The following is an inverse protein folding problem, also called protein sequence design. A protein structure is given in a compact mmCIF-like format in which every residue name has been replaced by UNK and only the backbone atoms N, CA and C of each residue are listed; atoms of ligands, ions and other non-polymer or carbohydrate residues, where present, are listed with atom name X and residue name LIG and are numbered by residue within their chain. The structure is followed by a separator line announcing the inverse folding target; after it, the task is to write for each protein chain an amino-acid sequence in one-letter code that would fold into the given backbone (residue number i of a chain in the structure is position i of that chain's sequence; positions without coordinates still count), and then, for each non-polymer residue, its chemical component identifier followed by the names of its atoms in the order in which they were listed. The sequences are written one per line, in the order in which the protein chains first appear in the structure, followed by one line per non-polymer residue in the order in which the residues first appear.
data_IF_338306041839
#
_entry.id   IF_338306041839
#
_cell.length_a   1.000
_cell.length_b   1.000
_cell.length_c   1.000
_cell.angle_alpha   90.00
_cell.angle_beta   90.00
_cell.angle_gamma   90.00
#
_symmetry.space_group_name_H-M   'P 1'
#
loop_
_entity.id
_entity.type
_entity.pdbx_description
1 polymer ?
#
# COMPACT_ATOMS: atom_id res chain seq x y z
N UNK A 1 6.50 20.39 7.14
CA UNK A 1 7.61 20.06 7.75
C UNK A 1 6.76 19.34 8.72
N UNK A 2 6.99 17.94 8.88
CA UNK A 2 6.05 17.25 9.63
C UNK A 2 6.63 15.77 10.05
N UNK A 3 6.99 15.77 11.04
CA UNK A 3 7.92 14.70 11.65
C UNK A 3 6.47 13.23 12.19
N UNK A 4 6.55 12.18 11.19
CA UNK A 4 6.13 11.11 11.79
C UNK A 4 7.42 10.19 12.00
N UNK A 5 6.92 9.80 13.41
CA UNK A 5 7.12 8.44 14.12
C UNK A 5 7.30 7.51 13.53
N UNK A 6 8.25 6.50 13.25
CA UNK A 6 8.19 4.98 13.02
C UNK A 6 8.40 4.19 14.28
N UNK A 7 7.58 3.63 14.71
CA UNK A 7 7.06 2.24 15.40
C UNK A 7 8.04 1.33 14.94
N UNK A 8 8.76 0.95 15.60
CA UNK A 8 10.22 -0.67 15.26
C UNK A 8 9.20 -1.59 16.10
N UNK A 9 8.36 -2.15 15.70
CA UNK A 9 7.91 -3.75 15.83
C UNK A 9 8.44 -5.04 15.97
N UNK A 10 9.46 -5.44 16.46
CA UNK A 10 9.91 -6.94 16.38
C UNK A 10 9.07 -8.11 16.50
N UNK A 11 8.74 -9.20 16.18
CA UNK A 11 8.01 -10.61 16.67
C UNK A 11 8.83 -11.45 16.84
N UNK A 12 9.98 -11.82 17.57
CA UNK A 12 10.46 -13.14 17.80
C UNK A 12 9.92 -13.42 19.01
N UNK A 13 8.85 -14.24 19.44
CA UNK A 13 8.54 -14.85 20.72
C UNK A 13 9.39 -16.05 20.60
N UNK A 14 10.18 -16.23 21.78
CA UNK A 14 10.37 -17.45 21.75
C UNK A 14 9.31 -18.34 22.77
N UNK A 15 8.87 -19.48 22.26
CA UNK A 15 8.40 -20.45 23.31
C UNK A 15 8.57 -21.33 23.48
N UNK A 16 9.70 -21.38 24.53
CA UNK A 16 10.40 -22.63 25.27
C UNK A 16 9.06 -22.37 26.62
N UNK A 17 8.22 -23.47 26.34
CA UNK A 17 7.08 -24.21 27.29
C UNK A 17 7.13 -25.86 27.70
N UNK A 18 7.61 -26.82 28.66
CA UNK A 18 7.62 -27.05 29.46
C UNK A 18 6.85 -28.84 28.68
N UNK A 19 7.99 -29.49 28.93
CA UNK A 19 7.98 -31.57 29.29
C UNK A 19 7.20 -31.11 30.45
N UNK A 20 6.31 -31.21 31.08
CA UNK A 20 5.69 -32.05 32.06
C UNK A 20 4.79 -33.23 31.63
N UNK A 21 4.78 -33.83 32.72
CA UNK A 21 4.88 -35.20 33.27
C UNK A 21 2.79 -35.43 32.43
N UNK A 22 2.50 -36.18 31.43
CA UNK A 22 1.65 -36.67 31.43
C UNK A 22 1.35 -38.17 32.00
N UNK A 23 0.85 -38.55 33.35
CA UNK A 23 0.33 -39.38 34.01
C UNK A 23 -0.75 -39.74 33.70
N UNK A 24 -1.62 -39.98 32.52
CA UNK A 24 -3.03 -39.96 32.69
C UNK A 24 -3.30 -41.23 33.56
N UNK A 25 -3.64 -41.12 34.89
CA UNK A 25 -4.50 -41.93 35.57
C UNK A 25 -5.78 -41.37 35.86
N UNK A 26 -6.31 -42.44 34.98
CA UNK A 26 -7.91 -42.72 34.90
C UNK A 26 -8.55 -43.35 35.84
N UNK A 27 -9.43 -42.40 36.72
CA UNK A 27 -10.24 -42.17 38.35
C UNK A 27 -11.36 -43.44 37.84
N UNK A 28 -11.35 -44.25 38.24
CA UNK A 28 -12.56 -45.73 38.00
C UNK A 28 -13.84 -44.63 39.42
N UNK A 29 -15.22 -44.22 38.81
CA UNK A 29 -16.43 -44.68 39.44
C UNK A 29 -17.37 -44.66 38.40
N UNK A 30 -18.49 -45.18 39.31
CA UNK A 30 -19.30 -46.48 38.55
C UNK A 30 -21.32 -46.34 38.32
N UNK A 31 -21.35 -47.00 37.53
CA UNK A 31 -22.95 -47.08 37.38
C UNK A 31 -23.85 -47.11 36.33
N UNK A 32 -24.81 -47.75 35.03
CA UNK A 32 -25.35 -47.80 35.04
C UNK A 32 -25.11 -49.84 34.71
N UNK A 33 -26.43 -50.03 35.52
CA UNK A 33 -26.82 -51.72 35.30
C UNK A 33 -27.48 -51.43 34.05
N UNK A 34 -27.29 -52.80 33.29
CA UNK A 34 -27.84 -53.87 32.28
C UNK A 34 -26.81 -54.77 32.44
N UNK A 35 -27.89 -55.96 33.23
CA UNK A 35 -27.05 -57.23 33.23
C UNK A 35 -27.21 -57.94 31.84
N UNK A 36 -25.67 -58.43 31.63
CA UNK A 36 -25.56 -59.44 31.17
C UNK A 36 -24.02 -60.08 32.19
N UNK A 37 -24.33 -60.83 32.85
CA UNK A 37 -22.90 -61.15 33.42
C UNK A 37 -22.62 -62.65 32.35
N UNK A 38 -22.01 -62.41 31.18
CA UNK A 38 -21.03 -62.73 31.05
C UNK A 38 -19.78 -63.34 31.83
N UNK A 39 -19.33 -64.07 32.42
CA UNK A 39 -18.30 -64.30 32.94
C UNK A 39 -17.19 -64.35 32.22
N UNK A 40 -16.93 -63.02 31.45
CA UNK A 40 -15.54 -62.80 30.72
C UNK A 40 -14.54 -62.64 32.04
N UNK A 41 -13.38 -63.68 31.26
CA UNK A 41 -12.16 -63.46 31.81
C UNK A 41 -11.91 -62.28 31.50
N UNK A 42 -10.91 -61.88 32.19
CA UNK A 42 -10.54 -60.22 31.50
C UNK A 42 -8.59 -60.62 31.09
N UNK A 43 -8.90 -60.16 29.52
CA UNK A 43 -7.88 -60.17 28.95
C UNK A 43 -6.94 -59.33 29.03
N UNK A 44 -5.54 -59.31 29.26
CA UNK A 44 -4.41 -58.13 28.80
C UNK A 44 -3.83 -57.76 27.79
N UNK A 45 -3.73 -57.07 27.25
CA UNK A 45 -3.39 -56.79 26.14
C UNK A 45 -1.88 -55.75 25.69
N UNK A 46 -1.04 -56.69 25.72
CA UNK A 46 -0.04 -55.72 25.81
C UNK A 46 0.76 -55.72 24.21
N UNK A 47 0.28 -54.39 23.62
CA UNK A 47 1.21 -53.96 22.41
C UNK A 47 2.32 -53.21 22.52
N UNK A 48 3.36 -54.24 22.03
CA UNK A 48 4.58 -53.79 21.85
C UNK A 48 4.81 -52.84 20.91
N UNK A 49 4.14 -51.77 20.91
CA UNK A 49 4.77 -51.25 19.60
C UNK A 49 5.88 -49.98 20.14
N UNK A 50 7.06 -49.82 19.16
CA UNK A 50 8.33 -49.05 19.52
C UNK A 50 7.33 -47.62 19.38
N UNK A 51 7.86 -46.75 20.52
CA UNK A 51 7.53 -45.70 20.88
C UNK A 51 7.22 -44.32 19.69
N UNK A 52 7.24 -44.69 18.67
CA UNK A 52 7.30 -44.08 17.38
C UNK A 52 6.35 -44.00 16.03
N UNK A 53 5.16 -43.93 16.88
CA UNK A 53 3.64 -44.14 15.74
C UNK A 53 3.15 -45.48 15.81
N UNK A 54 1.77 -45.20 16.52
CA UNK A 54 0.50 -46.12 16.89
C UNK A 54 0.26 -45.77 15.50
N UNK A 55 0.70 -47.21 14.50
CA UNK A 55 -0.15 -47.33 13.25
C UNK A 55 -1.89 -47.04 13.28
N UNK A 56 -2.21 -46.61 12.24
CA UNK A 56 -3.77 -46.77 11.66
C UNK A 56 -4.49 -48.36 12.09
N UNK A 57 -4.20 -49.38 11.55
CA UNK A 57 -4.10 -50.61 12.24
C UNK A 57 -4.18 -51.59 13.68
N UNK A 58 -3.14 -50.42 14.10
CA UNK A 58 -3.27 -51.26 15.82
C UNK A 58 -3.92 -49.94 16.20
N UNK A 59 -4.53 -48.94 16.13
CA UNK A 59 -5.95 -47.91 17.08
C UNK A 59 -7.34 -49.32 16.69
N UNK A 60 -6.78 -49.37 15.71
CA UNK A 60 -8.12 -50.46 14.73
C UNK A 60 -8.57 -51.49 15.73
N UNK A 61 -7.26 -52.39 15.92
CA UNK A 61 -7.19 -53.46 16.84
C UNK A 61 -7.30 -53.19 18.65
N UNK A 62 -7.00 -51.64 19.00
CA UNK A 62 -7.25 -51.20 20.21
C UNK A 62 -8.76 -50.51 20.44
N UNK A 63 -9.18 -50.16 19.22
CA UNK A 63 -10.59 -49.58 19.62
C UNK A 63 -11.66 -50.70 19.23
N UNK A 64 -11.00 -51.53 18.91
CA UNK A 64 -11.64 -53.16 18.51
C UNK A 64 -11.98 -54.29 20.15
N UNK A 65 -10.50 -54.37 20.93
CA UNK A 65 -10.35 -54.49 22.24
C UNK A 65 -10.92 -54.58 23.02
N UNK A 66 -10.92 -52.52 23.27
CA UNK A 66 -11.46 -51.89 23.86
C UNK A 66 -13.78 -52.33 23.94
N UNK A 67 -13.59 -52.36 22.62
CA UNK A 67 -15.47 -52.63 22.61
C UNK A 67 -15.53 -54.11 22.89
N UNK A 68 -14.66 -55.21 23.06
CA UNK A 68 -14.28 -56.43 23.82
C UNK A 68 -13.89 -56.06 25.89
N UNK A 69 -14.14 -55.28 26.28
CA UNK A 69 -13.79 -55.27 27.85
C UNK A 69 -12.28 -55.64 27.90
N UNK A 70 -11.25 -55.37 26.94
CA UNK A 70 -10.04 -55.65 26.98
C UNK A 70 -8.62 -54.35 27.52
N UNK A 71 -8.47 -54.75 28.83
CA UNK A 71 -7.34 -53.89 29.41
C UNK A 71 -6.44 -53.52 28.29
N UNK A 72 -5.98 -52.60 28.02
CA UNK A 72 -4.30 -52.39 27.45
C UNK A 72 -3.48 -52.08 28.61
N UNK A 73 -2.10 -52.56 28.35
CA UNK A 73 -0.97 -52.38 29.68
C UNK A 73 0.55 -52.30 28.59
N UNK A 74 0.70 -50.89 28.84
CA UNK A 74 2.34 -50.55 27.75
C UNK A 74 3.25 -51.23 28.91
N UNK A 75 3.03 -51.28 29.81
CA UNK A 75 4.11 -51.56 30.87
C UNK A 75 4.23 -52.93 31.55
N UNK A 76 5.19 -53.83 31.25
CA UNK A 76 4.71 -55.30 31.92
C UNK A 76 5.26 -55.26 32.92
N UNK A 77 4.52 -54.67 33.98
CA UNK A 77 4.70 -55.54 35.16
C UNK A 77 4.60 -56.80 35.35
N UNK A 78 5.51 -57.80 36.31
CA UNK A 78 5.09 -58.68 36.98
C UNK A 78 3.81 -59.09 37.13
N UNK A 79 2.80 -58.68 37.53
CA UNK A 79 2.22 -59.02 38.06
C UNK A 79 0.62 -59.41 37.35
N UNK A 80 1.47 -59.86 36.39
CA UNK A 80 0.24 -59.53 35.11
C UNK A 80 0.44 -61.00 34.70
N UNK A 81 1.19 -62.27 35.28
CA UNK A 81 1.41 -63.66 35.32
C UNK A 81 0.58 -64.98 35.08
N UNK A 82 -1.10 -64.25 35.53
CA UNK A 82 -2.01 -64.98 35.32
C UNK A 82 -3.17 -65.04 34.31
N UNK A 83 -2.91 -63.84 34.02
CA UNK A 83 -4.26 -63.16 32.72
C UNK A 83 -3.80 -64.02 31.35
N UNK A 84 -5.10 -63.77 30.74
CA UNK A 84 -4.91 -64.27 29.01
C UNK A 84 -4.10 -63.05 28.48
N UNK A 85 -2.63 -63.27 27.77
CA UNK A 85 -1.80 -62.12 26.88
C UNK A 85 -1.72 -61.81 25.63
N UNK A 86 -2.13 -61.00 24.95
CA UNK A 86 -1.58 -60.72 23.21
C UNK A 86 -0.63 -59.79 23.41
N UNK A 87 0.29 -60.59 22.60
CA UNK A 87 1.73 -59.83 22.62
C UNK A 87 1.52 -59.20 21.01
N UNK A 88 2.18 -58.04 20.77
CA UNK A 88 1.72 -57.49 18.86
C UNK A 88 3.33 -56.77 18.81
N UNK A 89 3.90 -57.85 17.91
CA UNK A 89 5.00 -57.40 17.22
C UNK A 89 5.22 -57.22 15.79
N UNK A 90 5.71 -55.78 15.55
CA UNK A 90 6.64 -55.67 14.06
C UNK A 90 7.27 -56.34 13.48
N UNK A 91 7.46 -56.81 12.37
CA UNK A 91 8.62 -57.36 11.67
C UNK A 91 9.98 -56.23 11.91
N UNK A 92 11.22 -57.06 12.17
CA UNK A 92 12.18 -56.13 11.70
C UNK A 92 12.23 -55.38 10.73
N UNK A 93 12.33 -55.50 9.50
CA UNK A 93 12.20 -54.78 8.30
C UNK A 93 11.40 -53.49 8.25
N UNK A 94 9.92 -54.02 9.08
CA UNK A 94 8.73 -53.04 9.02
C UNK A 94 8.90 -51.71 10.19
N UNK A 95 9.49 -52.16 11.24
CA UNK A 95 9.92 -51.18 12.33
C UNK A 95 11.54 -50.23 11.33
N UNK A 96 12.11 -50.98 11.08
CA UNK A 96 13.25 -49.94 10.14
C UNK A 96 12.93 -49.64 9.39
N UNK A 97 11.63 -49.31 8.73
CA UNK A 97 11.42 -48.71 7.52
C UNK A 97 10.02 -47.44 8.17
N UNK A 98 9.56 -47.69 9.41
CA UNK A 98 9.12 -46.79 9.94
C UNK A 98 10.51 -45.76 10.75
N UNK A 99 10.97 -46.18 10.86
CA UNK A 99 12.56 -45.37 11.96
C UNK A 99 12.91 -44.44 10.68
N UNK A 100 12.79 -45.31 9.23
CA UNK A 100 13.72 -44.42 8.42
C UNK A 100 12.63 -43.12 7.64
N UNK A 101 11.12 -43.17 7.85
CA UNK A 101 10.69 -42.24 7.40
C UNK A 101 10.52 -41.22 8.47
N UNK A 102 11.03 -41.43 9.98
CA UNK A 102 11.04 -40.63 10.71
C UNK A 102 12.40 -39.90 10.59
N UNK A 103 13.29 -40.58 9.55
CA UNK A 103 14.73 -39.73 9.86
C UNK A 103 15.76 -40.26 10.59
N UNK A 104 15.17 -41.81 11.36
CA UNK A 104 16.28 -42.43 12.26
C UNK A 104 17.40 -43.21 11.04
N UNK A 105 18.66 -43.28 11.51
CA UNK A 105 19.31 -44.13 11.08
C UNK A 105 18.74 -45.88 10.65
N UNK A 106 19.63 -46.26 9.91
CA UNK A 106 18.53 -48.24 9.76
C UNK A 106 19.26 -48.94 11.19
N UNK A 107 20.75 -48.83 11.86
CA UNK A 107 20.94 -49.56 12.52
C UNK A 107 20.44 -48.75 14.04
N UNK A 108 19.89 -47.60 14.32
CA UNK A 108 19.18 -47.44 15.14
C UNK A 108 17.98 -47.69 15.80
N UNK A 109 17.04 -47.61 14.37
CA UNK A 109 15.67 -48.47 14.34
C UNK A 109 15.91 -49.99 14.97
N UNK A 110 16.93 -50.39 14.19
CA UNK A 110 17.53 -52.03 14.41
C UNK A 110 17.88 -52.07 16.04
N UNK A 111 18.47 -51.64 16.67
CA UNK A 111 18.19 -51.83 17.95
C UNK A 111 17.64 -51.39 18.54
N UNK A 112 16.51 -50.03 18.40
CA UNK A 112 15.45 -50.04 19.20
C UNK A 112 14.86 -51.37 19.20
N UNK A 113 14.57 -51.87 17.65
CA UNK A 113 13.39 -53.06 17.63
C UNK A 113 13.76 -54.55 18.49
N UNK A 114 14.86 -54.67 18.94
CA UNK A 114 15.76 -55.76 19.25
C UNK A 114 14.99 -55.33 20.77
N UNK A 115 15.79 -54.17 21.19
CA UNK A 115 15.51 -54.10 22.70
C UNK A 115 13.66 -54.37 23.05
N UNK A 116 12.78 -53.88 22.13
CA UNK A 116 11.88 -54.23 22.23
C UNK A 116 11.08 -55.46 22.23
N UNK A 117 12.04 -56.35 21.06
CA UNK A 117 11.80 -57.45 20.41
C UNK A 117 12.35 -58.91 21.96
N UNK A 118 13.39 -58.53 22.27
CA UNK A 118 14.25 -59.25 23.28
C UNK A 118 12.62 -59.28 24.61
N UNK A 119 12.61 -58.34 24.93
CA UNK A 119 11.51 -58.18 26.27
C UNK A 119 10.30 -58.68 25.82
N UNK A 120 9.76 -58.82 24.21
CA UNK A 120 8.46 -59.35 23.93
C UNK A 120 8.51 -60.90 24.32
N UNK A 121 9.89 -61.73 23.84
CA UNK A 121 10.37 -62.85 24.01
C UNK A 121 10.17 -63.37 24.92
N UNK A 122 11.15 -62.57 25.83
CA UNK A 122 11.11 -62.87 27.57
C UNK A 122 9.93 -62.90 27.63
N UNK A 123 8.99 -62.07 28.19
CA UNK A 123 7.64 -62.22 28.73
C UNK A 123 7.22 -63.72 27.54
N UNK A 124 6.87 -63.68 26.54
CA UNK A 124 6.42 -64.89 26.11
C UNK A 124 6.74 -66.09 26.43
N UNK A 125 8.09 -66.08 26.99
CA UNK A 125 9.02 -67.46 27.48
C UNK A 125 8.61 -67.89 28.79
N UNK A 126 8.10 -66.99 29.63
CA UNK A 126 7.16 -66.72 31.24
C UNK A 126 6.30 -67.37 31.36
N UNK A 127 5.38 -67.27 30.13
CA UNK A 127 4.34 -67.26 30.19
C UNK A 127 3.71 -68.22 28.42
N UNK A 128 4.00 -68.82 28.24
CA UNK A 128 3.96 -69.52 26.76
C UNK A 128 2.31 -69.82 26.45
N UNK A 129 1.21 -70.62 27.54
CA UNK A 129 0.35 -71.10 27.60
C UNK A 129 -0.71 -69.72 27.52
N UNK A 130 -0.56 -69.01 28.41
CA UNK A 130 -1.32 -67.74 28.89
C UNK A 130 -0.92 -66.57 27.97
N UNK A 131 -0.06 -66.61 27.27
CA UNK A 131 0.27 -65.77 25.95
C UNK A 131 0.76 -66.31 24.57
N UNK A 132 -0.41 -65.25 23.87
CA UNK A 132 -0.37 -65.11 22.21
C UNK A 132 0.63 -64.39 21.19
N UNK A 133 1.60 -64.69 20.57
CA UNK A 133 2.13 -63.48 19.71
C UNK A 133 1.60 -63.45 18.75
N UNK A 134 1.45 -62.03 18.22
CA UNK A 134 0.99 -62.00 17.19
C UNK A 134 1.81 -60.85 16.08
N UNK A 135 2.50 -61.28 14.39
CA UNK A 135 2.70 -59.97 13.98
C UNK A 135 1.74 -59.35 12.99
N UNK A 136 2.00 -58.04 13.62
CA UNK A 136 1.10 -57.18 12.72
C UNK A 136 0.83 -56.83 11.51
N UNK A 137 2.01 -57.23 10.46
CA UNK A 137 1.57 -57.69 9.50
C UNK A 137 0.26 -58.36 8.57
N UNK A 138 0.79 -59.99 9.40
CA UNK A 138 -0.26 -60.73 9.55
C UNK A 138 -1.87 -60.81 9.62
N UNK A 139 -2.02 -59.63 10.55
CA UNK A 139 -3.20 -59.60 11.35
C UNK A 139 -3.80 -58.44 10.48
N UNK A 140 -3.15 -57.67 9.91
CA UNK A 140 -4.07 -56.78 8.82
C UNK A 140 -4.02 -57.40 7.79
N UNK A 141 -3.54 -58.36 6.89
CA UNK A 141 -3.98 -59.11 6.16
C UNK A 141 -5.08 -59.94 5.68
N UNK A 142 -5.08 -60.89 7.70
CA UNK A 142 -6.25 -61.67 7.63
C UNK A 142 -7.05 -61.33 9.37
N UNK A 143 -7.57 -60.57 9.63
CA UNK A 143 -7.80 -60.40 10.35
C UNK A 143 -8.80 -61.64 11.21
N UNK A 144 -9.99 -61.98 10.14
CA UNK A 144 -10.83 -62.98 10.95
C UNK A 144 -10.41 -64.43 11.09
N UNK A 145 -9.22 -64.75 10.43
CA UNK A 145 -8.16 -65.83 10.41
C UNK A 145 -7.38 -66.01 12.26
N UNK A 146 -7.24 -64.58 12.52
CA UNK A 146 -6.54 -64.10 13.34
C UNK A 146 -7.55 -64.60 14.97
N UNK A 147 -8.81 -63.95 14.81
CA UNK A 147 -9.71 -64.24 15.86
C UNK A 147 -9.71 -65.66 15.98
N UNK A 148 -10.58 -66.39 15.21
CA UNK A 148 -10.44 -67.77 14.91
C UNK A 148 -9.46 -68.79 15.86
N UNK A 149 -8.00 -68.02 15.43
CA UNK A 149 -6.93 -68.53 16.00
C UNK A 149 -6.81 -68.52 17.62
N UNK A 150 -7.20 -67.58 17.80
CA UNK A 150 -7.23 -66.92 19.13
C UNK A 150 -8.18 -66.93 19.97
N UNK A 151 -9.84 -67.37 19.71
CA UNK A 151 -10.25 -67.89 20.26
C UNK A 151 -10.17 -69.80 20.29
N UNK A 152 -9.65 -70.38 19.71
CA UNK A 152 -9.03 -71.44 19.75
C UNK A 152 -7.94 -72.04 20.96
N UNK A 153 -7.22 -70.89 20.59
CA UNK A 153 -6.25 -70.79 21.96
C UNK A 153 -6.72 -70.58 23.64
N UNK A 154 -7.38 -70.01 23.72
CA UNK A 154 -8.01 -69.08 24.84
C UNK A 154 -9.43 -69.77 24.94
N UNK A 155 -9.85 -70.60 24.56
CA UNK A 155 -11.77 -71.38 24.47
C UNK A 155 -12.28 -70.01 24.88
N UNK A 156 -12.36 -69.42 24.14
CA UNK A 156 -12.86 -68.12 23.79
C UNK A 156 -14.31 -68.33 23.21
N UNK A 157 -15.52 -68.47 23.53
CA UNK A 157 -16.56 -68.11 22.64
C UNK A 157 -17.21 -67.17 21.93
N UNK A 158 -15.93 -66.94 20.60
CA UNK A 158 -16.44 -65.96 19.81
C UNK A 158 -17.50 -65.89 19.24
N UNK A 159 -19.17 -66.14 19.60
CA UNK A 159 -20.40 -65.92 19.05
C UNK A 159 -20.39 -64.67 18.61
N UNK A 160 -20.77 -64.01 17.01
CA UNK A 160 -21.35 -63.06 16.73
C UNK A 160 -20.26 -62.15 16.56
N UNK A 161 -19.28 -62.13 15.98
CA UNK A 161 -18.14 -61.32 15.53
C UNK A 161 -18.83 -61.14 14.13
N UNK A 162 -19.51 -60.27 13.42
CA UNK A 162 -19.88 -59.74 12.70
C UNK A 162 -18.68 -58.96 12.06
N UNK A 163 -18.68 -59.34 10.23
CA UNK A 163 -16.97 -58.49 9.80
C UNK A 163 -17.71 -57.52 9.71
N UNK A 164 -16.55 -56.89 10.81
CA UNK A 164 -16.42 -54.98 10.01
C UNK A 164 -15.45 -55.17 8.90
N UNK A 165 -16.14 -54.91 8.01
CA UNK A 165 -15.36 -54.97 6.81
C UNK A 165 -14.60 -53.95 6.30
N UNK A 166 -13.14 -53.78 7.10
CA UNK A 166 -11.93 -53.01 7.27
C UNK A 166 -11.93 -52.72 5.83
N UNK A 167 -12.05 -51.47 5.47
CA UNK A 167 -12.19 -50.57 3.97
C UNK A 167 -10.75 -50.35 3.83
N UNK A 168 -9.83 -50.76 2.47
CA UNK A 168 -8.74 -50.75 2.51
C UNK A 168 -8.02 -49.75 2.11
N UNK A 169 -8.68 -48.49 2.23
CA UNK A 169 -8.34 -46.81 1.50
C UNK A 169 -7.25 -46.66 1.49
N UNK A 170 -6.26 -47.41 2.13
CA UNK A 170 -5.03 -46.78 2.58
C UNK A 170 -3.74 -47.12 1.49
N UNK A 171 -3.53 -47.28 0.20
CA UNK A 171 -2.80 -47.35 -0.81
C UNK A 171 -2.42 -46.29 -1.81
N UNK A 172 -1.63 -45.24 -0.94
CA UNK A 172 -1.13 -44.45 -1.30
C UNK A 172 0.93 -44.39 -1.15
N UNK A 173 0.65 -45.82 -1.51
CA UNK A 173 2.30 -46.37 -1.32
C UNK A 173 3.12 -45.45 -1.65
N UNK A 174 4.18 -44.52 -1.44
CA UNK A 174 4.94 -44.14 -2.77
C UNK A 174 6.04 -44.59 -3.49
N UNK A 175 6.66 -43.79 -4.71
CA UNK A 175 7.81 -44.71 -4.87
C UNK A 175 9.22 -44.62 -4.02
N UNK A 176 8.88 -43.47 -3.14
CA UNK A 176 10.37 -43.32 -1.91
C UNK A 176 9.94 -44.56 -1.08
N UNK A 177 8.89 -45.13 -0.56
CA UNK A 177 8.78 -46.18 0.42
C UNK A 177 9.38 -47.47 -0.29
N UNK A 178 9.19 -47.48 -1.64
CA UNK A 178 10.12 -48.83 -2.37
C UNK A 178 11.66 -48.82 -2.05
N UNK A 179 12.43 -48.20 -1.89
CA UNK A 179 13.78 -48.12 -1.74
C UNK A 179 13.99 -48.18 -0.45
N UNK A 180 13.13 -47.55 0.66
CA UNK A 180 13.56 -47.60 1.61
C UNK A 180 12.88 -48.57 2.18
N UNK A 181 12.19 -49.36 1.90
CA UNK A 181 11.87 -51.21 1.74
C UNK A 181 12.85 -51.85 1.45
N UNK A 182 13.87 -51.59 0.27
CA UNK A 182 14.85 -52.31 0.16
C UNK A 182 16.24 -52.12 1.16
N UNK A 183 16.24 -51.21 1.46
CA UNK A 183 17.30 -50.57 2.34
C UNK A 183 17.27 -50.78 3.67
N UNK A 184 15.67 -51.34 4.42
CA UNK A 184 15.69 -52.11 5.48
C UNK A 184 15.75 -53.16 5.51
N UNK A 185 15.42 -54.35 4.46
CA UNK A 185 15.45 -55.40 4.02
C UNK A 185 17.21 -55.53 4.02
N UNK A 186 17.91 -54.73 3.70
CA UNK A 186 19.29 -55.03 3.74
C UNK A 186 19.98 -55.32 4.94
N UNK A 187 19.41 -54.20 5.83
CA UNK A 187 19.70 -53.73 7.19
C UNK A 187 19.29 -54.78 8.06
N UNK A 188 18.46 -55.45 7.87
CA UNK A 188 18.03 -56.70 8.48
C UNK A 188 18.81 -57.88 8.59
N UNK A 189 19.08 -57.94 6.73
CA UNK A 189 19.83 -59.19 6.56
C UNK A 189 21.46 -59.14 6.60
N UNK A 190 21.67 -57.79 7.16
CA UNK A 190 23.65 -57.68 7.34
C UNK A 190 23.59 -57.66 9.43
N UNK A 191 22.28 -58.16 9.65
CA UNK A 191 22.28 -58.31 11.12
C UNK A 191 21.92 -59.62 11.71
N UNK A 192 22.62 -60.32 11.90
CA UNK A 192 22.25 -62.03 12.35
C UNK A 192 21.63 -62.22 13.26
N UNK A 193 21.71 -60.85 14.51
CA UNK A 193 20.61 -60.76 15.76
C UNK A 193 19.63 -60.86 15.71
N UNK A 194 19.52 -60.08 14.93
CA UNK A 194 17.93 -59.24 14.53
C UNK A 194 17.41 -60.98 13.62
N UNK A 195 17.66 -60.96 12.79
CA UNK A 195 16.89 -62.30 11.89
C UNK A 195 17.35 -63.83 12.87
N UNK A 196 17.89 -63.64 13.60
CA UNK A 196 17.65 -64.82 15.07
C UNK A 196 16.45 -64.40 15.80
N UNK A 197 16.62 -63.07 15.98
CA UNK A 197 15.25 -62.94 16.89
C UNK A 197 14.14 -62.80 16.40
N UNK A 198 14.22 -62.63 14.89
CA UNK A 198 12.76 -62.42 13.91
C UNK A 198 12.37 -63.92 13.60
N UNK A 199 13.03 -65.24 13.19
CA UNK A 199 12.64 -66.40 13.69
C UNK A 199 12.12 -67.12 14.71
N UNK A 200 12.71 -66.15 16.20
CA UNK A 200 12.17 -66.91 17.17
C UNK A 200 11.03 -66.13 17.59
N UNK A 201 10.19 -64.98 16.91
CA UNK A 201 9.10 -64.34 16.76
C UNK A 201 8.27 -65.37 16.26
N UNK A 202 8.94 -65.48 14.74
CA UNK A 202 7.96 -66.18 13.71
C UNK A 202 7.41 -67.47 14.42
N UNK A 203 8.69 -68.19 14.98
CA UNK A 203 7.86 -69.47 15.01
C UNK A 203 7.60 -69.28 16.88
N UNK A 204 7.28 -68.60 17.55
CA UNK A 204 6.50 -68.42 18.94
C UNK A 204 5.26 -67.40 18.37
N UNK A 205 5.45 -66.97 17.10
CA UNK A 205 3.83 -66.66 17.23
C UNK A 205 2.65 -67.31 16.01
N UNK A 206 1.52 -67.11 16.63
CA UNK A 206 0.35 -67.68 16.62
C UNK A 206 0.16 -67.85 14.71
N UNK A 207 0.56 -69.30 13.99
CA UNK A 207 0.41 -69.22 12.47
C UNK A 207 -0.79 -69.57 12.21
N UNK A 208 -1.64 -68.34 11.29
CA UNK A 208 -2.34 -68.61 10.72
C UNK A 208 -2.65 -69.85 9.21
N UNK A 209 -3.52 -70.47 8.67
CA UNK A 209 -3.58 -71.67 8.04
C UNK A 209 -2.52 -71.99 7.13
N UNK A 210 -1.55 -72.81 6.97
CA UNK A 210 -0.35 -72.76 6.75
C UNK A 210 -0.32 -72.78 5.43
N UNK A 211 -1.67 -72.71 4.45
CA UNK A 211 -1.75 -72.42 3.06
C UNK A 211 -1.61 -70.93 2.59
N UNK A 212 -1.68 -70.09 3.59
CA UNK A 212 -1.61 -68.41 3.01
C UNK A 212 -1.03 -67.73 4.08
N UNK A 213 0.01 -68.25 4.16
CA UNK A 213 1.32 -67.45 5.08
C UNK A 213 1.88 -66.13 4.12
N UNK A 214 1.95 -64.98 4.92
CA UNK A 214 1.72 -63.63 4.21
C UNK A 214 3.52 -63.86 3.52
N UNK A 215 2.94 -63.50 1.99
CA UNK A 215 3.65 -64.18 1.33
C UNK A 215 4.78 -62.32 0.90
N UNK A 216 5.57 -62.36 2.24
CA UNK A 216 6.64 -61.44 2.26
C UNK A 216 6.56 -61.10 0.63
N UNK A 217 6.11 -59.69 0.23
CA UNK A 217 6.47 -59.01 -1.76
C UNK A 217 8.01 -58.77 -1.06
N UNK A 218 8.84 -59.53 -1.50
CA UNK A 218 10.36 -59.38 -2.10
C UNK A 218 10.50 -58.21 -2.91
N UNK A 219 10.25 -57.08 -2.20
CA UNK A 219 10.57 -56.05 -2.99
C UNK A 219 12.10 -56.38 -3.65
N UNK A 220 11.76 -56.01 -5.39
CA UNK A 220 12.87 -56.21 -6.28
C UNK A 220 13.84 -55.31 -6.38
N UNK A 221 14.80 -55.40 -6.31
CA UNK A 221 15.62 -54.42 -5.56
C UNK A 221 16.26 -53.06 -7.54
N UNK A 222 15.86 -54.10 -8.49
CA UNK A 222 15.77 -53.48 -9.75
C UNK A 222 14.79 -52.49 -9.70
N UNK A 223 13.68 -52.85 -9.66
CA UNK A 223 12.52 -52.78 -10.19
C UNK A 223 12.03 -51.10 -8.92
N UNK A 224 12.61 -50.72 -7.75
CA UNK A 224 12.93 -49.67 -6.91
C UNK A 224 13.70 -49.03 -7.41
N UNK A 225 15.14 -49.32 -7.64
CA UNK A 225 16.18 -48.18 -8.30
C UNK A 225 15.79 -48.37 -9.59
N UNK A 226 14.61 -49.12 -11.02
CA UNK A 226 14.03 -48.01 -11.79
C UNK A 226 13.39 -46.92 -11.25
N UNK A 227 12.18 -47.13 -10.59
CA UNK A 227 11.50 -46.59 -10.26
C UNK A 227 12.01 -45.32 -9.44
N UNK A 228 13.09 -45.35 -8.84
CA UNK A 228 13.41 -43.98 -8.47
C UNK A 228 14.58 -43.30 -9.44
N UNK A 229 14.96 -43.88 -10.60
CA UNK A 229 15.39 -43.34 -11.41
C UNK A 229 14.63 -42.40 -12.05
N UNK A 230 13.72 -43.23 -12.03
CA UNK A 230 12.47 -42.24 -13.19
C UNK A 230 12.09 -41.21 -12.61
N UNK A 231 12.03 -41.32 -11.39
CA UNK A 231 11.43 -40.12 -10.71
C UNK A 231 12.24 -38.95 -10.37
N UNK A 232 13.34 -39.33 -10.33
CA UNK A 232 14.67 -38.29 -10.33
C UNK A 232 14.84 -37.72 -11.89
N UNK A 233 14.71 -38.57 -12.78
CA UNK A 233 14.73 -37.59 -13.70
C UNK A 233 13.71 -36.95 -14.36
N UNK A 234 12.53 -37.31 -13.71
CA UNK A 234 11.13 -36.49 -13.88
C UNK A 234 11.76 -34.84 -13.08
N UNK A 235 11.72 -35.09 -11.87
CA UNK A 235 11.74 -33.81 -11.13
C UNK A 235 13.34 -33.11 -11.28
N UNK A 236 14.43 -34.26 -11.85
CA UNK A 236 15.42 -32.91 -12.47
C UNK A 236 14.84 -32.27 -13.92
N UNK A 237 14.12 -32.88 -14.54
CA UNK A 237 13.68 -32.40 -15.50
C UNK A 237 12.52 -30.73 -15.28
N UNK A 238 11.48 -31.08 -14.28
CA UNK A 238 10.72 -30.07 -13.92
C UNK A 238 11.50 -28.90 -13.37
N UNK A 239 12.40 -29.31 -12.62
CA UNK A 239 13.77 -28.62 -12.34
C UNK A 239 14.15 -27.20 -13.22
N UNK A 240 14.62 -28.24 -14.53
CA UNK A 240 15.03 -27.38 -15.64
C UNK A 240 14.06 -26.80 -16.29
N UNK A 241 12.86 -26.84 -16.38
CA UNK A 241 11.64 -26.47 -17.01
C UNK A 241 11.62 -25.58 -15.75
N UNK A 242 11.75 -25.09 -14.55
CA UNK A 242 11.21 -24.25 -14.16
C UNK A 242 12.24 -23.02 -14.34
N UNK A 243 13.75 -23.52 -14.15
CA UNK A 243 14.62 -22.66 -14.41
C UNK A 243 15.10 -22.31 -15.58
N UNK A 244 14.41 -22.61 -16.52
CA UNK A 244 14.33 -21.88 -17.69
C UNK A 244 12.77 -20.93 -17.75
N UNK A 245 11.92 -21.25 -17.38
CA UNK A 245 10.38 -20.47 -17.13
C UNK A 245 11.22 -19.29 -16.65
N UNK A 246 11.83 -19.28 -15.45
CA UNK A 246 12.47 -18.16 -14.05
C UNK A 246 13.59 -17.28 -15.01
N UNK A 247 14.41 -17.84 -16.16
CA UNK A 247 15.21 -17.25 -16.94
C UNK A 247 13.95 -16.33 -17.77
N UNK A 248 13.06 -16.58 -18.80
CA UNK A 248 12.51 -16.10 -19.59
C UNK A 248 11.73 -14.61 -18.97
N UNK A 249 11.21 -15.02 -17.34
CA UNK A 249 11.03 -14.14 -16.49
C UNK A 249 11.25 -12.84 -16.25
N UNK A 250 12.72 -12.88 -16.38
CA UNK A 250 13.71 -12.45 -16.06
C UNK A 250 14.10 -11.96 -17.20
N UNK A 251 14.42 -12.07 -18.38
CA UNK A 251 14.24 -11.49 -19.66
C UNK A 251 13.59 -10.76 -19.72
N UNK A 252 12.28 -11.08 -19.64
CA UNK A 252 11.24 -10.25 -20.02
C UNK A 252 11.07 -8.54 -18.94
N UNK A 253 11.09 -8.80 -17.42
CA UNK A 253 11.48 -7.57 -16.73
C UNK A 253 12.61 -6.61 -17.37
N UNK A 254 13.53 -7.24 -17.78
CA UNK A 254 14.74 -6.85 -18.08
C UNK A 254 14.49 -5.69 -18.98
N UNK A 255 13.56 -6.17 -20.25
CA UNK A 255 13.34 -5.26 -21.09
C UNK A 255 12.27 -4.12 -20.61
N UNK A 256 11.15 -4.84 -19.92
CA UNK A 256 10.34 -3.31 -19.50
C UNK A 256 11.16 -2.76 -18.94
N UNK A 257 11.74 -2.75 -18.22
CA UNK A 257 12.94 -1.39 -17.18
C UNK A 257 13.96 -0.77 -18.19
N UNK A 258 14.74 -1.54 -19.57
CA UNK A 258 14.43 -0.56 -20.45
C UNK A 258 13.70 -0.03 -21.32
N UNK A 259 12.88 0.01 -21.43
CA UNK A 259 11.58 0.64 -21.88
C UNK A 259 11.42 1.72 -21.15
N UNK A 260 11.12 1.06 -20.01
CA UNK A 260 10.67 2.81 -19.13
C UNK A 260 11.73 3.52 -18.59
N UNK A 261 13.06 3.15 -18.29
CA UNK A 261 14.04 4.03 -18.63
C UNK A 261 14.05 4.67 -19.98
N UNK A 262 13.62 4.44 -21.01
CA UNK A 262 13.38 5.28 -22.41
C UNK A 262 12.80 6.27 -22.68
N UNK A 263 11.34 5.94 -21.49
CA UNK A 263 10.52 6.81 -22.10
C UNK A 263 10.53 7.79 -20.77
N UNK A 264 11.38 7.67 -19.51
CA UNK A 264 12.04 8.51 -18.19
C UNK A 264 12.68 8.95 -18.92
N UNK A 265 13.86 9.13 -20.08
CA UNK A 265 14.82 10.10 -20.52
C UNK A 265 13.89 10.57 -21.81
N UNK A 266 12.90 10.32 -22.20
CA UNK A 266 12.14 11.19 -23.30
C UNK A 266 11.28 12.40 -22.62
N UNK A 267 11.16 11.51 -20.75
CA UNK A 267 10.17 12.63 -20.72
C UNK A 267 10.87 13.82 -19.87
N UNK A 268 12.40 13.54 -19.44
CA UNK A 268 13.29 14.76 -19.53
C UNK A 268 13.43 15.58 -20.30
N UNK A 269 13.57 15.04 -21.24
CA UNK A 269 14.12 15.67 -22.56
C UNK A 269 13.24 16.67 -22.80
N UNK A 270 11.60 16.35 -22.96
CA UNK A 270 10.28 17.47 -23.25
C UNK A 270 10.39 17.88 -21.98
N UNK A 271 10.65 17.71 -21.28
CA UNK A 271 10.62 18.71 -19.60
C UNK A 271 11.32 20.13 -20.00
N UNK A 272 12.84 19.41 -20.50
CA UNK A 272 14.18 20.47 -20.43
C UNK A 272 13.62 21.54 -21.71
N UNK A 273 13.05 21.15 -22.64
CA UNK A 273 12.60 21.61 -23.75
C UNK A 273 10.95 22.41 -23.54
N UNK A 274 10.49 22.36 -22.41
CA UNK A 274 9.32 22.87 -22.38
C UNK A 274 9.80 24.27 -20.90
N UNK A 275 11.09 23.46 -20.35
CA UNK A 275 11.29 24.69 -19.03
C UNK A 275 12.05 25.99 -20.43
N UNK A 276 13.20 25.20 -21.31
CA UNK A 276 13.65 26.66 -22.17
C UNK A 276 12.58 27.50 -22.73
N UNK A 277 11.40 26.71 -23.17
CA UNK A 277 10.11 27.86 -23.91
C UNK A 277 10.03 28.62 -22.90
N UNK A 278 9.39 27.86 -21.74
CA UNK A 278 8.76 29.07 -20.37
C UNK A 278 10.07 29.86 -20.51
N UNK A 279 11.02 29.70 -20.40
CA UNK A 279 12.36 30.81 -19.73
C UNK A 279 12.61 32.11 -20.91
N UNK A 280 11.99 31.49 -22.51
CA UNK A 280 12.36 32.48 -23.42
C UNK A 280 10.99 33.24 -23.25
N UNK A 281 9.74 32.62 -22.86
CA UNK A 281 8.92 33.41 -23.03
C UNK A 281 9.05 34.66 -21.69
N UNK A 282 9.53 33.89 -21.14
CA UNK A 282 9.94 35.25 -19.70
C UNK A 282 10.42 36.30 -19.80
N UNK A 283 11.53 35.83 -20.24
CA UNK A 283 12.59 36.77 -21.13
C UNK A 283 12.28 37.90 -22.28
N UNK A 284 10.80 37.39 -22.95
CA UNK A 284 10.36 37.98 -23.97
C UNK A 284 9.41 39.15 -23.14
N UNK A 285 8.92 38.73 -22.12
CA UNK A 285 8.15 39.27 -21.03
C UNK A 285 8.35 40.35 -20.41
N UNK A 286 9.48 40.19 -19.88
CA UNK A 286 10.64 41.15 -19.67
C UNK A 286 11.06 42.63 -20.46
N UNK A 287 11.57 42.00 -21.33
CA UNK A 287 11.68 42.89 -22.45
C UNK A 287 10.75 43.93 -22.59
N UNK A 288 9.61 43.06 -23.00
CA UNK A 288 8.14 44.14 -23.33
C UNK A 288 7.83 45.01 -22.19
N UNK A 289 7.90 44.39 -20.42
CA UNK A 289 7.54 45.13 -19.65
C UNK A 289 8.81 46.70 -19.76
N UNK A 290 9.89 46.15 -19.90
CA UNK A 290 11.15 47.19 -20.29
C UNK A 290 10.42 48.27 -20.99
N UNK A 291 10.36 48.00 -22.36
CA UNK A 291 9.99 48.65 -23.02
C UNK A 291 8.68 49.77 -23.31
N UNK A 292 7.66 49.25 -22.49
CA UNK A 292 6.15 50.03 -21.91
C UNK A 292 6.59 50.73 -20.91
N UNK A 293 7.88 50.44 -19.54
CA UNK A 293 8.24 51.03 -18.90
C UNK A 293 8.97 52.09 -19.24
N UNK A 294 10.12 52.37 -20.35
CA UNK A 294 10.48 53.32 -20.51
C UNK A 294 9.80 54.57 -22.11
N UNK A 295 8.86 53.82 -22.15
CA UNK A 295 7.76 54.53 -22.82
C UNK A 295 7.38 55.35 -21.66
N UNK A 296 6.75 54.66 -20.59
CA UNK A 296 5.51 55.43 -20.11
C UNK A 296 6.30 56.48 -19.42
N UNK A 297 8.09 56.58 -19.17
CA UNK A 297 9.12 57.58 -18.78
C UNK A 297 8.76 58.73 -20.02
N UNK A 298 9.13 58.41 -20.86
CA UNK A 298 9.37 59.17 -22.27
C UNK A 298 7.46 60.07 -22.30
N UNK A 299 6.61 59.58 -21.97
CA UNK A 299 5.52 60.05 -21.61
C UNK A 299 5.26 61.21 -20.58
N UNK A 300 5.90 60.81 -19.21
CA UNK A 300 6.06 61.25 -18.25
C UNK A 300 6.78 62.85 -18.49
N UNK A 301 7.91 62.52 -18.90
CA UNK A 301 9.07 63.79 -19.34
C UNK A 301 8.21 65.08 -20.36
N UNK A 302 7.64 64.04 -21.27
CA UNK A 302 6.64 65.42 -22.42
C UNK A 302 5.75 65.77 -21.79
N UNK A 303 4.61 65.85 -20.80
CA UNK A 303 3.79 65.90 -19.91
C UNK A 303 4.27 66.74 -18.88
N UNK A 304 5.72 66.85 -18.33
CA UNK A 304 6.31 67.54 -17.75
C UNK A 304 6.78 68.63 -18.06
N UNK A 305 7.47 68.51 -19.76
CA UNK A 305 7.93 69.64 -20.63
C UNK A 305 5.95 70.64 -21.27
N UNK A 306 5.18 70.12 -21.56
CA UNK A 306 4.07 70.56 -21.76
C UNK A 306 3.44 71.54 -20.73
N UNK A 307 3.07 70.91 -19.05
CA UNK A 307 3.21 71.38 -18.06
C UNK A 307 3.73 72.65 -17.60
N UNK A 308 5.48 72.92 -18.11
CA UNK A 308 6.23 73.80 -18.11
C UNK A 308 5.56 75.21 -18.82
N UNK A 309 5.52 74.55 -20.17
CA UNK A 309 5.14 75.52 -21.22
C UNK A 309 3.61 76.10 -21.14
N UNK A 310 2.23 75.22 -20.27
CA UNK A 310 1.49 75.84 -20.37
C UNK A 310 1.63 76.72 -19.43
N UNK A 311 2.40 76.41 -18.00
CA UNK A 311 2.46 77.62 -17.09
C UNK A 311 3.24 78.72 -17.05
N UNK A 312 4.03 78.71 -18.70
CA UNK A 312 4.53 79.77 -19.12
C UNK A 312 3.63 80.95 -19.83
N UNK A 313 2.77 80.14 -20.46
CA UNK A 313 2.06 80.82 -21.38
C UNK A 313 1.27 81.49 -20.26
N UNK A 314 0.57 80.87 -19.46
CA UNK A 314 -0.33 81.42 -18.11
C UNK A 314 0.14 83.07 -18.14
N UNK A 315 1.64 82.71 -17.29
CA UNK A 315 2.21 84.03 -17.08
C UNK A 315 2.20 85.09 -18.01
N UNK A 316 2.17 84.84 -19.19
CA UNK A 316 2.64 85.51 -20.60
C UNK A 316 0.93 86.07 -20.28
N UNK A 317 0.08 85.34 -20.40
CA UNK A 317 -1.60 85.67 -20.56
C UNK A 317 -2.03 86.74 -19.77
N UNK A 318 -1.23 86.50 -18.44
CA UNK A 318 -1.01 87.26 -17.30
C UNK A 318 -0.64 88.43 -17.23
N UNK A 319 0.46 88.67 -17.62
CA UNK A 319 1.33 89.82 -18.22
C UNK A 319 0.70 90.73 -18.91
N UNK A 320 -0.16 89.97 -19.90
CA UNK A 320 -0.65 90.76 -21.59
C UNK A 320 -2.19 91.18 -20.30
N UNK A 321 -3.18 90.44 -19.83
CA UNK A 321 -4.21 91.22 -18.97
C UNK A 321 -3.39 92.42 -17.97
N UNK A 322 -2.59 92.38 -17.45
CA UNK A 322 -2.18 93.46 -16.64
C UNK A 322 -1.56 94.49 -17.22
N UNK A 323 -1.05 94.32 -18.77
CA UNK A 323 -1.21 95.54 -19.34
C UNK A 323 -2.11 96.21 -19.95
N UNK A 324 -3.49 95.35 -20.48
CA UNK A 324 -4.53 95.41 -20.80
C UNK A 324 -5.20 95.79 -20.14
N UNK A 325 -4.95 96.15 -18.73
CA UNK A 325 -5.91 96.60 -17.51
C UNK A 325 -5.15 98.09 -17.59
N UNK A 326 -4.05 98.11 -17.49
CA UNK A 326 -3.09 99.32 -17.51
C UNK A 326 -3.60 100.08 -18.60
N UNK A 327 -3.41 99.82 -19.69
CA UNK A 327 -4.44 100.55 -20.80
C UNK A 327 -5.57 101.08 -20.72
N UNK A 328 -6.73 100.69 -20.09
CA UNK A 328 -7.94 100.33 -19.46
C UNK A 328 -7.75 101.39 -19.01
N UNK A 329 -7.27 101.58 -18.00
CA UNK A 329 -6.81 103.05 -16.34
C UNK A 329 -6.15 104.13 -17.63
N UNK A 330 -5.33 103.87 -17.94
CA UNK A 330 -4.76 105.27 -19.25
C UNK A 330 -5.64 105.85 -20.02
N UNK A 331 -6.49 105.33 -20.75
CA UNK A 331 -7.57 105.62 -21.45
C UNK A 331 -8.85 106.09 -20.43
N UNK A 332 -9.03 105.44 -19.85
CA UNK A 332 -10.24 106.53 -18.70
C UNK A 332 -9.85 107.43 -18.14
N UNK A 333 -8.52 107.49 -17.57
CA UNK A 333 -7.74 108.92 -16.82
C UNK A 333 -7.52 109.59 -18.60
N UNK A 334 -7.43 109.33 -19.64
CA UNK A 334 -7.21 110.63 -20.27
C UNK A 334 -8.38 110.80 -21.18
N UNK A 335 -9.40 110.11 -21.17
CA UNK A 335 -10.88 110.58 -21.15
C UNK A 335 -11.30 111.30 -20.56
N UNK A 336 -11.28 111.02 -19.05
CA UNK A 336 -11.83 112.16 -17.97
C UNK A 336 -11.24 113.64 -17.72
N UNK A 337 -9.63 113.23 -18.63
CA UNK A 337 -8.91 115.00 -18.80
C UNK A 337 -9.60 115.38 -20.08
N UNK A 338 -9.78 114.52 -21.26
CA UNK A 338 -10.47 115.52 -22.39
C UNK A 338 -11.98 115.25 -21.67
N UNK A 339 -12.73 115.28 -21.28
CA UNK A 339 -14.11 115.56 -20.72
C UNK A 339 -13.83 116.65 -19.31
N UNK A 340 -13.22 116.89 -18.42
CA UNK A 340 -13.00 118.62 -17.86
C UNK A 340 -12.21 119.27 -19.17
N UNK A 341 -11.51 119.18 -20.07
CA UNK A 341 -11.00 119.80 -20.72
C UNK A 341 -12.02 120.72 -22.18
N UNK A 342 -13.25 119.57 -22.37
CA UNK A 342 -14.18 119.88 -22.53
C UNK A 342 -15.58 120.54 -22.11
N UNK A 343 -15.33 120.31 -20.84
CA UNK A 343 -16.19 121.27 -19.88
C UNK A 343 -15.55 121.92 -19.76
N UNK A 344 -14.48 122.24 -19.32
CA UNK A 344 -13.56 123.91 -19.44
C UNK A 344 -13.92 124.33 -20.30
N UNK A 345 -13.74 124.15 -21.35
CA UNK A 345 -14.19 124.66 -22.94
C UNK A 345 -15.51 125.15 -23.35
N UNK A 346 -16.77 124.37 -23.01
CA UNK A 346 -17.91 124.72 -22.70
C UNK A 346 -18.21 125.65 -21.33
N UNK A 347 -17.79 125.68 -20.74
CA UNK A 347 -18.20 126.63 -19.62
C UNK A 347 -17.45 127.72 -19.88
N UNK A 348 -16.23 128.26 -20.82
CA UNK A 348 -15.70 129.25 -20.78
C UNK A 348 -16.55 129.64 -22.40
N UNK A 349 -17.23 128.55 -23.29
CA UNK A 349 -18.13 129.30 -24.35
C UNK A 349 -19.38 129.56 -23.66
N UNK A 350 -20.06 129.25 -22.75
CA UNK A 350 -21.09 129.76 -21.63
C UNK A 350 -20.82 130.95 -21.38
N UNK A 351 -19.55 131.36 -20.15
CA UNK A 351 -19.02 132.78 -19.89
C UNK A 351 -18.86 134.01 -21.31
N UNK A 352 -18.23 133.49 -22.13
CA UNK A 352 -18.26 134.28 -23.55
C UNK A 352 -19.76 134.58 -24.22
N UNK A 353 -20.77 133.34 -24.18
CA UNK A 353 -22.16 133.37 -24.70
C UNK A 353 -22.94 134.65 -23.42
N UNK A 354 -22.44 134.28 -22.46
CA UNK A 354 -22.97 135.79 -21.25
C UNK A 354 -22.51 136.76 -21.58
N UNK A 355 -21.25 137.20 -21.61
CA UNK A 355 -20.58 138.32 -22.27
C UNK A 355 -21.35 138.81 -23.39
N UNK A 356 -21.56 137.97 -24.51
CA UNK A 356 -22.25 138.69 -25.84
C UNK A 356 -23.36 138.86 -25.55
N UNK A 357 -23.99 137.90 -24.22
CA UNK A 357 -25.60 138.56 -24.09
C UNK A 357 -25.45 139.69 -23.57
N UNK A 358 -24.75 139.80 -22.46
CA UNK A 358 -24.54 140.94 -21.63
C UNK A 358 -24.03 142.26 -22.59
N UNK A 359 -23.57 142.03 -23.67
CA UNK A 359 -22.68 143.03 -24.58
C UNK A 359 -24.29 143.66 -25.52
N UNK A 360 -24.68 142.86 -26.34
CA UNK A 360 -25.38 142.59 -26.71
C UNK A 360 -26.86 143.27 -26.51
N UNK A 361 -26.86 142.98 -24.75
CA UNK A 361 -28.33 143.72 -24.30
C UNK A 361 -28.03 145.42 -24.05
N UNK A 362 -26.13 145.65 -23.81
CA UNK A 362 -25.83 147.42 -23.87
C UNK A 362 -25.53 148.11 -25.00
N UNK A 363 -25.55 147.32 -26.01
CA UNK A 363 -25.80 147.59 -27.59
C UNK A 363 -27.44 147.94 -27.28
N UNK A 364 -28.40 146.58 -26.88
CA UNK A 364 -29.75 147.12 -27.59
C UNK A 364 -30.58 148.29 -26.65
N UNK A 365 -29.66 148.69 -25.14
CA UNK A 365 -29.73 149.30 -24.52
C UNK A 365 -29.15 150.48 -25.07
N UNK A 366 -28.14 150.49 -25.43
CA UNK A 366 -27.64 151.89 -26.34
C UNK A 366 -28.38 152.10 -26.89
N UNK A 367 -29.16 151.13 -28.23
CA UNK A 367 -30.23 151.51 -29.43
C UNK A 367 -31.42 151.97 -28.27
N UNK A 368 -32.17 151.77 -27.65
CA UNK A 368 -33.53 152.41 -27.31
C UNK A 368 -32.77 153.27 -26.38
N UNK A 369 -31.79 153.54 -25.93
CA UNK A 369 -31.66 155.04 -25.37
C UNK A 369 -32.16 156.29 -26.22
N UNK A 370 -32.44 157.13 -25.86
CA UNK A 370 -33.41 158.50 -25.56
C UNK A 370 -32.03 159.24 -26.26
N UNK A 371 -30.71 159.32 -26.39
CA UNK A 371 -29.89 159.89 -27.45
C UNK A 371 -29.42 159.10 -28.95
N UNK A 372 -29.77 157.82 -28.91
CA UNK A 372 -29.08 156.94 -30.42
C UNK A 372 -30.79 156.86 -30.89
N UNK A 373 -31.95 157.05 -30.27
CA UNK A 373 -33.08 157.07 -31.05
C UNK A 373 -33.10 158.91 -31.43
N UNK A 374 -32.98 159.69 -30.63
CA UNK A 374 -32.94 161.22 -31.34
C UNK A 374 -31.78 161.30 -32.71
N UNK A 375 -30.85 160.15 -32.65
CA UNK A 375 -29.75 160.64 -33.68
C UNK A 375 -29.45 159.54 -34.97
N UNK A 376 -30.46 158.32 -34.75
CA UNK A 376 -30.66 157.66 -35.75
C UNK A 376 -31.30 157.81 -37.08
N UNK A 377 -31.66 159.05 -37.22
CA UNK A 377 -32.06 159.46 -38.64
C UNK A 377 -31.10 160.30 -39.44
N UNK A 378 -30.08 160.47 -38.44
CA UNK A 378 -28.87 161.17 -39.01
C UNK A 378 -27.86 159.81 -39.50
N UNK A 379 -28.32 158.83 -39.36
CA UNK A 379 -26.94 157.33 -39.42
C UNK A 379 -27.66 156.31 -40.79
N UNK A 380 -28.63 156.91 -41.72
CA UNK A 380 -28.74 156.95 -42.97
C UNK A 380 -28.43 157.23 -43.85
N UNK A 381 -27.80 158.37 -43.38
CA UNK A 381 -27.00 159.12 -44.66
C UNK A 381 -25.65 158.70 -44.50
N UNK A 382 -25.01 157.40 -43.80
CA UNK A 382 -23.75 157.24 -44.06
C UNK A 382 -23.37 156.19 -44.83
N UNK A 383 -24.32 155.45 -45.09
CA UNK A 383 -24.00 154.02 -45.89
C UNK A 383 -24.20 154.28 -46.87
N UNK A 384 -24.84 155.45 -47.64
CA UNK A 384 -24.67 155.79 -48.74
C UNK A 384 -23.38 156.38 -49.17
N UNK A 385 -22.02 156.90 -48.17
CA UNK A 385 -20.67 157.11 -48.19
C UNK A 385 -20.00 155.96 -48.31
N UNK A 386 -20.50 154.78 -47.81
CA UNK A 386 -18.88 153.96 -47.68
C UNK A 386 -19.50 152.43 -48.87
N UNK A 387 -20.50 152.41 -49.10
CA UNK A 387 -20.53 151.69 -50.29
C UNK A 387 -19.95 152.21 -51.31
N UNK A 388 -19.06 153.08 -51.77
CA UNK A 388 -18.31 153.45 -52.80
C UNK A 388 -16.88 153.09 -52.59
N UNK A 389 -16.26 152.15 -51.77
CA UNK A 389 -14.85 151.80 -51.86
C UNK A 389 -14.56 150.42 -51.89
N UNK A 390 -15.42 149.12 -52.35
CA UNK A 390 -14.94 148.07 -52.06
C UNK A 390 -15.82 147.65 -53.32
N UNK A 391 -15.47 147.73 -54.41
CA UNK A 391 -15.55 147.60 -56.13
C UNK A 391 -13.56 147.36 -56.02
N UNK A 392 -12.77 146.28 -55.73
CA UNK A 392 -11.51 146.19 -55.83
C UNK A 392 -11.99 144.21 -55.22
#
# INVERSE_FOLDING_TARGET
MANRQLDSRDPLTCHNALFEDISLTYSSSPKSEAGLISKGKSVAVAAFIGKNGVDASIDRLVNWLQTADVSIVSDLDEQTSEMPAILLYDRAQNSVLKGLGQGQGPMEALMGWRTVSEKCLAKYRSNRRGTALLDVQSFEENPQSFLQALAKKFDWDLKDLDTVAVSQDVASETAQDEILRVIAAVAVSGDPQARRLEGELEAGSLWLDQANGPALKRADPELALSAYQKTQKRQSADIEAQLQAALLEKTAVMQQLMDTQEELEKFAISAGDQEKSSDREKDLLMQQLSNTQSELETYFDELQKKQKQFGALERELQKKQEQLDGLEIELQSANEKAQREEEESRRKIDTLNDEILFKNGEIEALRNSTSWKVTSPLRGVGDTLKSAKKRG
#
